data_IF_950640356650
#
_entry.id   IF_950640356650
#
_cell.length_a   1.000
_cell.length_b   1.000
_cell.length_c   1.000
_cell.angle_alpha   90.00
_cell.angle_beta   90.00
_cell.angle_gamma   90.00
#
_symmetry.space_group_name_H-M   'P 1'
#
loop_
_entity.id
_entity.type
_entity.pdbx_description
1 polymer ?
#
# COMPACT_ATOMS: atom_id res chain seq x y z
N UNK A 1 11.12 -14.12 23.26
CA UNK A 1 10.98 -12.80 23.10
C UNK A 1 10.72 -11.79 21.35
N UNK A 2 9.25 -12.06 22.09
CA UNK A 2 8.93 -11.01 20.43
C UNK A 2 7.09 -11.12 20.50
N UNK A 3 6.64 -11.00 22.05
CA UNK A 3 5.12 -10.23 22.36
C UNK A 3 4.91 -9.75 22.24
N UNK A 4 5.35 -8.74 22.76
CA UNK A 4 4.87 -6.89 22.39
C UNK A 4 4.64 -6.44 21.47
N UNK A 5 6.22 -6.81 20.48
CA UNK A 5 5.71 -6.08 18.83
C UNK A 5 4.65 -6.58 18.41
N UNK A 6 4.44 -7.88 18.15
CA UNK A 6 3.43 -8.68 17.76
C UNK A 6 1.73 -7.87 18.04
N UNK A 7 1.88 -8.10 18.89
CA UNK A 7 0.53 -7.57 19.75
C UNK A 7 0.55 -5.93 19.40
N UNK A 8 1.24 -4.90 19.27
CA UNK A 8 1.41 -3.78 18.56
C UNK A 8 1.21 -3.51 17.27
N UNK A 9 1.61 -4.43 16.67
CA UNK A 9 1.06 -4.60 14.78
C UNK A 9 -0.20 -5.26 14.85
N UNK A 10 -0.96 -6.44 15.84
CA UNK A 10 -2.42 -6.58 15.66
C UNK A 10 -3.10 -5.58 16.06
N UNK A 11 -2.61 -4.47 17.08
CA UNK A 11 -3.55 -3.46 17.69
C UNK A 11 -3.66 -2.50 16.72
N UNK A 12 -2.39 -2.13 15.61
CA UNK A 12 -2.81 -1.60 14.48
C UNK A 12 -3.07 -1.75 13.52
N UNK A 13 -3.41 -3.12 12.40
CA UNK A 13 -3.82 -3.30 11.74
C UNK A 13 -5.40 -3.42 12.13
N UNK A 14 -5.85 -3.97 13.52
CA UNK A 14 -6.99 -4.01 14.28
C UNK A 14 -7.90 -2.12 13.81
N UNK A 15 -7.39 -1.45 14.70
CA UNK A 15 -7.59 0.46 14.91
C UNK A 15 -8.10 0.80 12.88
N UNK A 16 -6.95 0.20 11.68
CA UNK A 16 -7.32 0.51 10.67
C UNK A 16 -8.47 -0.13 10.30
N UNK A 17 -8.69 -1.46 10.30
CA UNK A 17 -10.14 -2.13 9.91
C UNK A 17 -11.34 -1.84 10.52
N UNK A 18 -11.53 -1.59 11.45
CA UNK A 18 -12.38 -1.13 12.23
C UNK A 18 -12.76 0.06 11.86
N UNK A 19 -11.65 1.06 11.67
CA UNK A 19 -12.45 2.14 11.05
C UNK A 19 -12.88 2.60 9.67
N UNK A 20 -12.73 1.23 9.11
CA UNK A 20 -12.91 1.40 8.12
C UNK A 20 -14.13 0.24 7.47
N UNK A 21 -15.03 -0.03 8.65
CA UNK A 21 -15.95 -0.71 8.76
C UNK A 21 -15.86 -2.34 8.48
N UNK A 22 -14.84 -2.86 9.37
CA UNK A 22 -14.28 -4.37 10.43
C UNK A 22 -14.37 -5.13 9.12
N UNK A 23 -13.96 -6.64 9.72
CA UNK A 23 -13.93 -7.46 9.00
C UNK A 23 -14.16 -8.10 7.67
N UNK A 24 -15.31 -7.50 7.17
CA UNK A 24 -15.75 -7.32 5.75
C UNK A 24 -15.05 -7.12 4.65
N UNK A 25 -13.84 -6.35 4.92
CA UNK A 25 -12.94 -5.76 3.92
C UNK A 25 -11.99 -6.70 3.44
N UNK A 26 -11.56 -7.76 4.30
CA UNK A 26 -11.18 -9.23 3.78
C UNK A 26 -11.80 -10.06 2.51
N UNK A 27 -13.08 -9.77 2.54
CA UNK A 27 -14.08 -10.52 1.63
C UNK A 27 -13.89 -10.17 0.03
N UNK A 28 -14.30 -10.52 -0.66
CA UNK A 28 -14.22 -10.07 -2.05
C UNK A 28 -14.54 -8.96 -2.36
N UNK A 29 -13.88 -8.47 -3.71
CA UNK A 29 -13.92 -6.63 -3.96
C UNK A 29 -13.70 -6.81 -5.19
N UNK A 30 -13.65 -5.60 -5.64
CA UNK A 30 -13.53 -5.05 -7.63
C UNK A 30 -12.30 -5.96 -8.10
N UNK A 31 -11.37 -6.24 -7.33
CA UNK A 31 -9.88 -6.53 -7.87
C UNK A 31 -9.95 -8.34 -7.77
N UNK A 32 -11.37 -8.67 -7.09
CA UNK A 32 -11.68 -10.54 -7.44
C UNK A 32 -11.39 -10.53 -6.18
N UNK A 33 -11.16 -12.28 -6.55
CA UNK A 33 -10.73 -12.98 -5.10
C UNK A 33 -9.60 -13.40 -5.08
N UNK A 34 -8.05 -13.03 -6.03
CA UNK A 34 -7.10 -13.04 -5.82
C UNK A 34 -6.60 -11.53 -5.02
N UNK A 35 -7.38 -10.64 -5.30
CA UNK A 35 -7.11 -9.56 -3.82
C UNK A 35 -7.28 -9.67 -2.57
N UNK A 36 -8.18 -10.37 -1.76
CA UNK A 36 -8.83 -11.23 -1.17
C UNK A 36 -7.58 -11.91 -0.22
N UNK A 37 -6.85 -12.67 -1.14
CA UNK A 37 -5.95 -12.76 -0.47
C UNK A 37 -4.36 -11.85 -0.68
N UNK A 38 -4.30 -11.26 -1.47
CA UNK A 38 -2.92 -10.04 -1.40
C UNK A 38 -3.53 -9.53 0.00
N UNK A 39 -4.32 -8.88 0.42
CA UNK A 39 -4.82 -8.05 1.64
C UNK A 39 -4.91 -9.36 2.73
N UNK A 40 -5.02 -10.43 2.72
CA UNK A 40 -4.95 -11.42 4.03
C UNK A 40 -3.12 -11.37 3.94
N UNK A 41 -2.47 -11.60 2.90
CA UNK A 41 -1.14 -11.94 3.07
C UNK A 41 -0.32 -10.62 3.50
N UNK A 42 -0.62 -9.36 2.76
CA UNK A 42 0.00 -8.23 3.37
C UNK A 42 -0.29 -8.01 5.32
N UNK A 43 -1.74 -8.48 5.44
CA UNK A 43 -1.55 -8.53 7.11
C UNK A 43 -1.09 -9.18 7.38
N UNK A 44 -0.97 -10.62 6.96
CA UNK A 44 -0.06 -11.44 7.92
C UNK A 44 1.63 -11.47 7.76
N UNK A 45 2.02 -10.52 6.33
CA UNK A 45 3.09 -10.28 6.61
C UNK A 45 3.75 -9.18 7.61
N UNK A 46 2.67 -8.37 7.48
CA UNK A 46 2.72 -7.14 8.63
C UNK A 46 3.10 -7.68 10.05
N UNK A 47 1.98 -8.67 10.28
CA UNK A 47 1.68 -8.90 12.24
C UNK A 47 3.32 -9.86 12.39
N UNK A 48 3.77 -10.62 10.74
CA UNK A 48 4.72 -11.41 11.59
C UNK A 48 6.28 -10.49 10.92
N UNK A 49 6.49 -9.19 11.38
CA UNK A 49 7.78 -8.36 10.18
C UNK A 49 7.88 -8.34 9.08
N UNK A 50 7.25 -8.93 8.38
CA UNK A 50 7.74 -8.85 7.01
C UNK A 50 7.06 -7.98 6.69
N UNK A 51 8.39 -6.58 6.71
CA UNK A 51 7.23 -5.53 6.14
C UNK A 51 7.77 -5.31 4.75
N UNK A 52 8.51 -5.69 3.87
CA UNK A 52 8.49 -5.61 2.51
C UNK A 52 7.83 -6.41 2.02
N UNK A 53 7.47 -7.76 2.44
CA UNK A 53 6.53 -8.28 1.86
C UNK A 53 5.28 -8.12 2.01
N UNK A 54 5.12 -7.01 3.04
CA UNK A 54 3.39 -6.43 3.01
C UNK A 54 3.53 -5.46 2.18
N UNK A 55 4.25 -4.66 2.08
CA UNK A 55 4.82 -3.72 1.20
C UNK A 55 4.10 -4.04 -0.20
N UNK A 56 4.64 -5.20 -0.81
CA UNK A 56 4.35 -5.74 -2.14
C UNK A 56 3.05 -6.11 -2.28
N UNK A 57 2.53 -7.17 -1.39
CA UNK A 57 1.34 -7.57 -1.02
C UNK A 57 0.17 -6.34 -1.52
N UNK A 58 0.56 -5.43 -0.22
CA UNK A 58 -0.92 -4.11 -0.07
C UNK A 58 -0.73 -3.16 -1.52
N UNK A 59 0.45 -3.44 -1.99
CA UNK A 59 0.73 -2.46 -3.44
C UNK A 59 0.22 -3.31 -4.24
N UNK A 60 0.20 -4.29 -4.69
CA UNK A 60 -0.76 -5.30 -5.10
C UNK A 60 -1.90 -5.72 -5.84
N UNK A 61 -2.52 -5.49 -4.36
CA UNK A 61 -3.85 -4.96 -3.72
C UNK A 61 -4.38 -4.15 -4.51
N UNK A 62 -3.45 -2.67 -3.92
CA UNK A 62 -3.97 -1.29 -4.69
C UNK A 62 -4.62 -1.55 -5.95
N UNK A 63 -3.25 -2.22 -7.07
CA UNK A 63 -3.44 -2.17 -8.29
C UNK A 63 -4.63 -3.24 -8.62
N UNK A 64 -4.95 -4.57 -8.22
CA UNK A 64 -5.84 -4.96 -8.31
C UNK A 64 -7.64 -4.34 -8.58
N UNK A 65 -7.26 -3.57 -7.00
CA UNK A 65 -8.49 -3.13 -6.76
C UNK A 65 -9.03 -1.97 -7.70
N UNK A 66 -8.61 -1.15 -8.08
CA UNK A 66 -8.57 -0.12 -8.96
C UNK A 66 -8.50 -0.28 -10.21
N UNK A 67 -7.91 -1.41 -11.03
CA UNK A 67 -8.12 -2.07 -12.25
C UNK A 67 -9.51 -2.88 -12.38
N UNK A 68 -9.95 -3.31 -11.28
CA UNK A 68 -11.17 -4.34 -10.93
C UNK A 68 -12.52 -3.36 -11.21
N UNK A 69 -12.26 -1.96 -10.55
CA UNK A 69 -12.85 -0.43 -10.57
C UNK A 69 -13.12 -0.34 -12.23
N UNK A 70 -12.12 -0.19 -12.52
CA UNK A 70 -12.02 0.27 -14.17
C UNK A 70 -12.76 -0.70 -14.98
N UNK A 71 -12.19 -1.94 -14.76
CA UNK A 71 -13.32 -3.24 -15.32
C UNK A 71 -14.67 -3.10 -15.55
N UNK A 72 -15.48 -2.86 -13.98
CA UNK A 72 -16.54 -2.58 -14.30
C UNK A 72 -17.09 -1.56 -14.86
N UNK A 73 -16.36 -0.66 -15.22
CA UNK A 73 -16.79 0.90 -15.38
C UNK A 73 -16.90 1.13 -17.18
N UNK A 74 -15.53 -0.25 -17.52
CA UNK A 74 -15.28 -0.02 -19.19
C UNK A 74 -15.00 -1.66 -19.37
N UNK A 75 -15.62 -2.16 -21.04
CA UNK A 75 -15.33 -3.89 -20.90
C UNK A 75 -13.45 -3.83 -21.12
N UNK A 76 -13.22 -4.41 -21.12
CA UNK A 76 -11.88 -5.41 -21.30
C UNK A 76 -11.53 -5.09 -22.58
N UNK A 77 -10.36 -4.05 -23.00
CA UNK A 77 -9.80 -4.26 -24.20
C UNK A 77 -8.49 -4.88 -24.37
N UNK A 78 -7.53 -5.26 -25.37
CA UNK A 78 -6.51 -6.13 -25.24
C UNK A 78 -5.42 -5.27 -24.78
N UNK A 79 -5.29 -3.44 -24.46
CA UNK A 79 -4.57 -2.97 -23.85
C UNK A 79 -4.51 -2.71 -22.05
N UNK A 80 -5.77 -3.48 -21.35
CA UNK A 80 -6.33 -3.43 -20.09
C UNK A 80 -5.37 -4.47 -19.57
N UNK A 81 -4.35 -5.39 -20.14
CA UNK A 81 -3.57 -6.27 -19.28
C UNK A 81 -2.19 -5.73 -19.01
N UNK A 82 -1.82 -4.79 -18.65
CA UNK A 82 -0.61 -3.54 -18.58
C UNK A 82 -1.44 -2.15 -17.83
N UNK A 83 -2.17 -2.44 -16.98
CA UNK A 83 -1.95 -1.61 -15.84
C UNK A 83 -0.72 -1.40 -14.54
N UNK A 84 0.01 -0.64 -14.34
CA UNK A 84 0.53 -0.42 -12.95
C UNK A 84 -0.20 0.62 -12.40
N UNK A 85 0.00 0.65 -10.79
CA UNK A 85 -0.88 1.38 -10.26
C UNK A 85 -0.72 2.64 -10.55
N UNK A 86 0.67 3.22 -10.81
CA UNK A 86 0.73 4.53 -11.08
C UNK A 86 -0.36 5.36 -11.82
N UNK A 87 -0.92 4.15 -13.18
CA UNK A 87 -1.50 4.69 -14.53
C UNK A 87 -3.35 4.59 -13.62
N UNK A 88 -3.18 4.17 -12.62
CA UNK A 88 -4.88 3.72 -12.00
C UNK A 88 -5.02 5.32 -11.16
N UNK A 89 -3.55 5.45 -10.43
CA UNK A 89 -3.84 6.62 -9.40
C UNK A 89 -4.34 7.61 -10.30
N UNK A 90 -3.92 7.80 -11.36
CA UNK A 90 -4.10 8.94 -12.67
C UNK A 90 -5.72 8.75 -13.09
N UNK A 91 -5.78 7.79 -13.70
CA UNK A 91 -7.28 7.29 -13.94
C UNK A 91 -8.24 7.58 -12.69
N UNK A 92 -8.11 6.94 -11.81
CA UNK A 92 -8.94 7.41 -10.55
C UNK A 92 -8.67 8.48 -10.02
N UNK A 93 -7.77 9.42 -10.31
CA UNK A 93 -7.97 10.86 -9.58
C UNK A 93 -9.36 11.85 -10.43
N UNK A 94 -8.76 11.41 -11.78
CA UNK A 94 -9.54 12.07 -13.37
C UNK A 94 -11.13 11.47 -13.36
N UNK A 95 -11.47 10.66 -12.57
CA UNK A 95 -12.63 9.99 -12.76
C UNK A 95 -13.60 10.50 -11.10
N UNK A 96 -12.92 11.23 -10.20
CA UNK A 96 -13.21 11.28 -8.80
C UNK A 96 -13.56 9.69 -8.06
N UNK A 97 -12.88 8.30 -7.95
CA UNK A 97 -12.73 7.45 -7.31
C UNK A 97 -12.87 7.61 -5.79
N UNK A 98 -11.60 8.61 -5.71
CA UNK A 98 -11.53 8.93 -4.20
C UNK A 98 -10.59 10.61 -4.08
N UNK A 99 -10.46 11.21 -2.76
CA UNK A 99 -10.00 12.37 -2.96
C UNK A 99 -8.11 12.56 -2.91
N UNK A 100 -8.30 13.68 -2.67
CA UNK A 100 -6.54 13.78 -3.03
C UNK A 100 -5.90 13.55 -2.06
N UNK A 101 -5.96 13.10 -0.73
CA UNK A 101 -5.23 12.63 0.27
C UNK A 101 -4.54 10.95 -0.05
N UNK A 102 -6.15 10.31 -0.01
CA UNK A 102 -5.41 9.23 -0.55
C UNK A 102 -5.22 9.06 -2.34
N UNK A 103 -4.84 9.87 -3.17
CA UNK A 103 -4.28 9.41 -4.15
C UNK A 103 -2.54 10.09 -3.92
N UNK A 104 -2.21 10.97 -2.61
CA UNK A 104 -0.98 11.47 -2.64
C UNK A 104 -0.21 9.79 -1.81
N UNK A 105 -1.36 9.73 -0.99
CA UNK A 105 -0.91 8.55 -0.24
C UNK A 105 -0.35 7.04 -0.94
N UNK A 106 -1.61 6.76 -2.20
CA UNK A 106 -1.41 6.04 -3.01
C UNK A 106 -0.05 6.02 -4.12
N UNK A 107 0.08 7.55 -4.39
CA UNK A 107 1.03 8.05 -5.36
C UNK A 107 2.75 7.53 -4.46
N UNK A 108 2.37 7.93 -3.56
CA UNK A 108 3.76 7.16 -1.65
C UNK A 108 3.92 5.67 -2.26
N UNK A 109 3.21 5.35 -2.00
CA UNK A 109 3.00 3.60 -2.09
C UNK A 109 3.77 3.12 -3.16
N UNK A 110 3.67 3.52 -3.87
CA UNK A 110 3.81 3.59 -5.55
C UNK A 110 5.41 3.94 -5.48
N UNK A 111 5.50 4.74 -5.29
CA UNK A 111 7.19 5.16 -5.33
C UNK A 111 8.16 4.59 -4.53
N UNK A 112 7.76 4.32 -2.78
CA UNK A 112 7.93 3.30 -1.85
C UNK A 112 8.34 2.37 -2.38
N UNK A 113 7.53 1.18 -3.22
CA UNK A 113 7.21 -0.04 -3.52
C UNK A 113 8.93 -0.31 -4.81
N UNK A 114 8.56 1.39 -5.90
CA UNK A 114 9.80 1.09 -7.01
C UNK A 114 11.07 1.46 -6.33
N UNK A 115 11.15 2.19 -5.33
CA UNK A 115 12.61 2.36 -4.73
C UNK A 115 13.35 1.03 -3.93
N UNK A 116 12.74 0.38 -3.63
CA UNK A 116 13.03 -0.85 -2.76
C UNK A 116 13.55 -1.79 -3.66
N UNK A 117 12.83 -2.33 -5.18
CA UNK A 117 13.61 -3.30 -6.34
C UNK A 117 14.73 -2.52 -6.76
N UNK A 118 15.42 -1.22 -6.69
CA UNK A 118 16.76 -0.46 -7.18
C UNK A 118 17.32 -0.05 -5.81
N UNK A 119 18.27 -0.51 -5.50
CA UNK A 119 19.11 -0.37 -4.32
C UNK A 119 19.86 1.19 -4.54
N UNK A 120 18.49 2.02 -4.84
CA UNK A 120 18.89 3.89 -5.13
C UNK A 120 19.99 4.49 -4.03
N UNK A 121 20.83 5.16 -4.73
CA UNK A 121 22.01 5.91 -4.21
C UNK A 121 21.39 6.59 -3.46
N UNK A 122 22.00 7.35 -2.24
CA UNK A 122 21.75 8.71 -1.78
C UNK A 122 21.36 10.02 -2.46
N UNK A 123 21.11 9.95 -4.09
CA UNK A 123 21.75 11.04 -4.35
C UNK A 123 19.67 10.90 -5.20
N UNK A 124 19.09 9.98 -4.94
CA UNK A 124 17.99 9.98 -5.04
C UNK A 124 16.75 10.47 -4.42
N UNK A 125 16.10 11.17 -4.62
CA UNK A 125 15.31 12.08 -3.75
C UNK A 125 14.50 11.03 -2.82
N UNK A 126 13.80 10.10 -3.36
CA UNK A 126 12.55 9.03 -2.75
C UNK A 126 13.27 8.08 -2.22
N UNK A 127 14.77 8.10 -2.15
CA UNK A 127 15.26 6.58 -2.07
C UNK A 127 15.14 5.66 -0.62
N UNK A 128 15.12 5.15 -0.02
CA UNK A 128 14.89 4.67 1.07
C UNK A 128 16.01 5.11 2.09
N UNK A 129 17.19 5.61 1.88
CA UNK A 129 18.40 5.96 2.65
C UNK A 129 17.85 7.32 3.11
N UNK A 130 17.40 7.93 1.91
CA UNK A 130 16.79 9.69 1.91
C UNK A 130 15.93 10.02 2.83
N UNK A 131 14.81 8.84 2.87
CA UNK A 131 13.79 8.72 3.73
C UNK A 131 14.10 8.34 4.90
N UNK A 132 15.09 7.11 5.36
CA UNK A 132 15.52 7.02 6.77
C UNK A 132 16.39 8.41 7.09
N UNK A 133 16.87 9.51 6.81
CA UNK A 133 17.53 10.23 6.89
C UNK A 133 16.26 11.44 7.57
N UNK A 134 15.62 11.82 7.80
CA UNK A 134 14.12 12.41 7.76
C UNK A 134 14.10 11.73 9.32
N UNK A 135 14.33 10.53 9.80
CA UNK A 135 14.21 9.86 10.87
C UNK A 135 15.31 9.03 11.82
N UNK A 136 16.57 9.93 11.21
CA UNK A 136 17.58 9.43 12.11
C UNK A 136 17.44 10.26 13.34
N UNK A 137 18.43 9.78 14.41
CA UNK A 137 18.88 10.61 15.34
C UNK A 137 19.97 11.40 14.86
N UNK A 138 19.87 12.82 15.93
CA UNK A 138 20.77 13.56 15.35
C UNK A 138 22.05 13.33 16.60
N UNK A 139 23.46 13.71 15.30
CA UNK A 139 23.71 13.73 14.57
C UNK A 139 23.52 12.70 13.11
N UNK A 140 23.37 13.19 12.28
CA UNK A 140 22.70 12.12 11.14
C UNK A 140 24.35 11.92 10.64
N UNK A 141 24.07 10.66 11.02
CA UNK A 141 25.03 9.58 10.70
C UNK A 141 24.65 8.46 10.02
N UNK A 142 25.62 7.61 9.06
CA UNK A 142 25.64 7.05 8.60
C UNK A 142 25.01 5.23 9.18
N UNK A 143 25.24 5.53 10.48
CA UNK A 143 25.01 4.27 11.47
C UNK A 143 23.64 4.55 12.09
N UNK A 144 23.77 5.69 12.12
CA UNK A 144 21.67 6.52 12.63
C UNK A 144 20.95 6.07 11.60
N UNK A 145 21.24 6.29 10.60
CA UNK A 145 20.66 6.32 9.04
C UNK A 145 19.97 4.78 8.71
N UNK A 146 21.19 4.09 9.01
CA UNK A 146 20.78 2.37 9.16
C UNK A 146 20.63 2.14 10.02
N UNK A 147 20.07 2.54 11.54
CA UNK A 147 19.69 2.19 12.28
C UNK A 147 17.97 2.57 11.64
N UNK A 148 17.71 3.92 11.38
CA UNK A 148 16.44 3.87 11.47
C UNK A 148 15.69 3.39 10.29
N UNK A 149 16.05 2.65 9.27
CA UNK A 149 15.49 2.08 8.05
C UNK A 149 14.38 0.73 8.34
N UNK A 150 15.09 -0.10 9.36
CA UNK A 150 13.46 -0.88 9.78
C UNK A 150 12.56 -0.06 10.18
N UNK A 151 12.45 0.91 11.02
CA UNK A 151 11.55 1.94 11.48
C UNK A 151 10.70 2.41 10.31
N UNK A 152 11.64 3.14 9.14
CA UNK A 152 10.97 3.50 8.26
C UNK A 152 10.24 2.55 7.10
N UNK A 153 10.66 1.08 6.86
CA UNK A 153 10.19 0.73 6.23
C UNK A 153 9.16 -0.48 6.61
N UNK A 154 8.73 0.05 8.07
CA UNK A 154 7.37 -1.11 9.15
C UNK A 154 6.50 0.34 8.79
N UNK A 155 6.86 1.72 9.18
CA UNK A 155 5.68 2.56 8.97
C UNK A 155 5.36 2.85 7.47
N UNK A 156 6.25 2.44 6.38
CA UNK A 156 5.53 2.53 4.75
C UNK A 156 4.88 1.04 4.71
N UNK A 157 5.12 0.25 5.52
CA UNK A 157 4.05 -0.98 5.31
C UNK A 157 2.95 -0.96 5.98
N UNK A 158 3.15 -0.09 6.92
CA UNK A 158 1.65 0.09 7.82
C UNK A 158 1.05 0.90 6.73
N UNK A 159 1.40 2.27 6.11
CA UNK A 159 0.74 2.63 4.98
C UNK A 159 0.41 2.17 3.87
N UNK A 160 0.97 1.15 3.43
CA UNK A 160 0.44 0.79 1.93
C UNK A 160 -0.42 -0.54 2.79
N UNK A 161 -0.49 -0.48 3.62
CA UNK A 161 -1.76 -1.88 4.29
C UNK A 161 -2.65 -0.55 4.42
N UNK A 162 -3.13 0.36 4.97
CA UNK A 162 -3.77 1.22 5.28
C UNK A 162 -5.03 1.49 3.83
N UNK A 163 -3.98 2.01 2.82
CA UNK A 163 -4.39 2.51 1.67
C UNK A 163 -5.09 1.18 0.87
N UNK A 164 -4.47 -0.13 0.82
CA UNK A 164 -4.73 -1.17 0.45
C UNK A 164 -6.22 -1.59 1.24
N UNK A 165 -6.62 -0.79 2.46
CA UNK A 165 -7.86 -1.35 3.20
C UNK A 165 -8.83 -0.08 2.56
N UNK A 166 -7.97 1.10 2.37
CA UNK A 166 -9.25 2.29 1.92
C UNK A 166 -9.58 1.93 0.45
N UNK A 167 -8.79 1.30 -0.53
CA UNK A 167 -9.16 1.41 -1.91
C UNK A 167 -9.92 0.39 -2.09
N UNK A 168 -10.23 -0.59 -1.04
CA UNK A 168 -11.26 -1.79 -0.91
C UNK A 168 -12.71 -0.65 -0.50
N UNK A 169 -12.56 0.11 -0.13
CA UNK A 169 -14.28 0.71 0.37
C UNK A 169 -14.29 1.99 -0.43
N UNK A 170 -13.47 1.97 -1.43
CA UNK A 170 -13.96 2.56 -2.74
C UNK A 170 -15.41 2.02 -3.68
N UNK A 171 -16.72 2.88 -3.34
CA UNK A 171 -18.06 2.84 -3.92
C UNK A 171 -17.99 3.50 -5.35
N UNK A 172 -18.12 2.54 -6.55
CA UNK A 172 -18.51 3.21 -7.68
C UNK A 172 -20.07 2.96 -8.09
N UNK A 173 -20.34 3.65 -9.14
CA UNK A 173 -21.26 3.52 -9.56
C UNK A 173 -21.45 2.59 -10.49
N UNK A 174 -22.40 1.09 -10.62
CA UNK A 174 -22.10 -0.32 -11.66
C UNK A 174 -22.81 0.72 -12.92
N UNK A 175 -22.33 0.74 -14.40
CA UNK A 175 -22.79 0.53 -15.18
C UNK A 175 -23.32 -0.61 -16.06
N UNK A 176 -24.25 -0.98 -15.93
CA UNK A 176 -25.07 -2.43 -16.35
C UNK A 176 -24.81 -2.07 -17.93
N UNK A 177 -24.53 -2.16 -18.72
CA UNK A 177 -24.45 -1.84 -20.60
C UNK A 177 -25.40 -3.45 -21.15
#
# INVERSE_FOLDING_TARGET
MSTSTDEERRAEVNLIVESLGGPALYGTSAGGYENSFLILEATRCYHFGADLACILCAHACCERELAGILRWQEPATLKSDRWGLGRLIRTGRERGWFDADLAVRLERVNENRRTLYHLQDLETPTGLWRRAISRADNPVTKDNVAQAIPGTIRQEALEALACAFTVRTIEVERRWR
#
